data_IF_685388967509
#
_entry.id   IF_685388967509
#
_cell.length_a   1.000
_cell.length_b   1.000
_cell.length_c   1.000
_cell.angle_alpha   90.00
_cell.angle_beta   90.00
_cell.angle_gamma   90.00
#
_symmetry.space_group_name_H-M   'P 1'
#
loop_
_entity.id
_entity.type
_entity.pdbx_description
1 polymer ?
#
# COMPACT_ATOMS: atom_id res chain seq x y z
N UNK A 1 -2.44 -25.72 17.64
CA UNK A 1 -3.13 -26.23 16.76
C UNK A 1 -3.21 -26.18 15.23
N UNK A 2 -2.75 -27.70 14.87
CA UNK A 2 -2.78 -27.72 13.14
C UNK A 2 -3.89 -26.84 12.51
N UNK A 3 -3.95 -25.48 11.26
CA UNK A 3 -4.74 -24.92 10.83
C UNK A 3 -6.20 -26.23 10.27
N UNK A 4 -7.18 -25.86 9.72
CA UNK A 4 -8.32 -26.56 9.51
C UNK A 4 -8.19 -26.48 7.69
N UNK A 5 -7.58 -27.51 7.14
CA UNK A 5 -6.75 -27.29 5.82
C UNK A 5 -8.02 -27.37 4.26
N UNK A 6 -7.75 -26.17 4.52
CA UNK A 6 -9.15 -24.98 3.48
C UNK A 6 -8.75 -25.62 2.18
N UNK A 7 -9.16 -26.43 1.54
CA UNK A 7 -8.98 -26.98 -0.21
C UNK A 7 -8.44 -26.19 -0.99
N UNK A 8 -8.95 -24.86 -1.18
CA UNK A 8 -8.57 -23.39 -2.13
C UNK A 8 -7.30 -23.22 -1.98
N UNK A 9 -6.70 -22.90 -2.97
CA UNK A 9 -5.70 -22.40 -3.77
C UNK A 9 -5.66 -20.54 -3.64
N UNK A 10 -5.00 -20.26 -3.30
CA UNK A 10 -5.17 -17.93 -3.25
C UNK A 10 -3.72 -17.80 -3.54
N UNK A 11 -3.50 -17.60 -5.15
CA UNK A 11 -2.36 -16.69 -5.50
C UNK A 11 -2.36 -15.38 -4.94
N UNK A 12 -0.86 -15.19 -4.55
CA UNK A 12 -0.47 -13.53 -3.96
C UNK A 12 0.16 -13.35 -4.77
N UNK A 13 0.91 -11.87 -4.83
CA UNK A 13 1.39 -10.93 -5.44
C UNK A 13 1.47 -9.86 -5.74
N UNK A 14 3.19 -8.95 -6.04
CA UNK A 14 3.72 -9.51 -6.20
C UNK A 14 4.83 -10.28 -4.82
N UNK A 15 5.23 -11.31 -4.73
CA UNK A 15 5.85 -11.69 -3.58
C UNK A 15 6.92 -11.03 -2.66
N UNK A 16 7.55 -10.14 -3.49
CA UNK A 16 8.46 -8.56 -2.84
C UNK A 16 7.65 -7.80 -2.29
N UNK A 17 5.96 -7.90 -2.47
CA UNK A 17 5.55 -6.39 -1.69
C UNK A 17 5.55 -6.71 -0.43
N UNK A 18 5.69 -5.01 0.27
CA UNK A 18 5.19 -5.00 1.40
C UNK A 18 4.37 -5.86 2.26
N UNK A 19 3.26 -5.99 2.01
CA UNK A 19 2.04 -6.44 2.72
C UNK A 19 1.93 -7.95 2.40
N UNK A 20 3.16 -8.86 2.13
CA UNK A 20 2.58 -9.93 0.89
C UNK A 20 3.33 -10.70 2.36
N UNK A 21 4.27 -10.68 3.94
CA UNK A 21 4.02 -11.71 4.69
C UNK A 21 3.33 -11.48 5.66
N UNK A 22 2.56 -10.66 5.71
CA UNK A 22 1.11 -10.66 6.17
C UNK A 22 0.25 -11.64 5.95
N UNK A 23 -0.40 -10.88 4.85
CA UNK A 23 -0.70 -11.66 3.44
C UNK A 23 -0.61 -13.11 3.74
N UNK A 24 0.01 -13.86 3.63
CA UNK A 24 0.80 -14.88 3.33
C UNK A 24 -0.01 -15.69 4.93
N UNK A 25 0.31 -14.96 5.99
CA UNK A 25 0.63 -15.16 7.78
C UNK A 25 -1.03 -15.67 7.72
N UNK A 26 -2.20 -14.73 7.23
CA UNK A 26 -3.60 -14.39 6.90
C UNK A 26 -4.08 -15.80 6.59
N UNK A 27 -3.91 -15.75 5.04
CA UNK A 27 -4.15 -17.11 4.58
C UNK A 27 -3.27 -18.94 5.07
N UNK A 28 -2.24 -18.46 5.87
CA UNK A 28 -2.08 -19.71 5.82
C UNK A 28 -2.93 -20.11 7.21
N UNK A 29 -3.38 -19.08 8.01
CA UNK A 29 -3.53 -19.66 9.56
C UNK A 29 -5.42 -19.92 9.09
N UNK A 30 -5.38 -19.47 7.72
CA UNK A 30 -7.22 -19.81 7.70
C UNK A 30 -7.05 -20.92 6.80
N UNK A 31 -5.97 -21.96 6.48
CA UNK A 31 -5.43 -23.20 6.39
C UNK A 31 -5.37 -22.97 4.44
N UNK A 32 -5.48 -22.08 3.92
CA UNK A 32 -5.42 -21.80 2.36
C UNK A 32 -4.07 -22.40 2.22
N UNK A 33 -4.01 -22.91 0.66
CA UNK A 33 -2.57 -23.25 0.00
C UNK A 33 -2.39 -21.93 -0.71
N UNK A 34 -1.51 -21.11 -0.17
CA UNK A 34 -0.83 -20.19 -1.00
C UNK A 34 0.16 -20.38 -1.92
N UNK A 35 0.32 -19.22 -2.99
CA UNK A 35 1.19 -19.52 -4.33
C UNK A 35 1.00 -18.55 -4.26
N UNK A 36 2.67 -18.03 -4.92
CA UNK A 36 3.19 -16.37 -5.23
C UNK A 36 3.75 -16.30 -6.69
N UNK A 37 3.23 -15.31 -7.09
CA UNK A 37 4.38 -14.96 -8.29
C UNK A 37 5.19 -13.87 -7.93
N UNK A 38 6.73 -14.00 -8.48
CA UNK A 38 7.43 -12.63 -8.76
C UNK A 38 7.99 -12.16 -9.69
N UNK A 39 8.70 -11.18 -9.93
CA UNK A 39 9.22 -10.71 -10.79
C UNK A 39 10.50 -11.59 -11.48
N UNK A 40 11.26 -12.05 -12.33
CA UNK A 40 12.22 -12.60 -12.87
C UNK A 40 13.31 -12.38 -12.09
N UNK A 41 13.83 -11.05 -12.00
CA UNK A 41 15.03 -10.43 -11.29
C UNK A 41 15.31 -10.56 -10.15
N UNK A 42 13.98 -10.65 -9.38
CA UNK A 42 13.61 -10.52 -8.11
C UNK A 42 13.42 -11.30 -7.26
N UNK A 43 14.68 -11.50 -5.82
CA UNK A 43 14.25 -12.45 -5.02
C UNK A 43 13.44 -11.53 -3.64
N UNK A 44 12.12 -12.70 -3.16
CA UNK A 44 11.90 -12.18 -2.25
C UNK A 44 12.17 -13.17 -1.02
N UNK A 45 12.36 -12.57 0.05
CA UNK A 45 12.18 -13.23 1.55
C UNK A 45 11.18 -14.81 2.08
N UNK A 46 9.90 -13.85 1.41
CA UNK A 46 8.55 -14.83 1.27
C UNK A 46 8.81 -16.29 0.49
N UNK A 47 9.01 -15.87 -0.64
CA UNK A 47 9.10 -17.32 -1.71
C UNK A 47 10.34 -18.28 -1.40
N UNK A 48 11.27 -17.32 -0.17
CA UNK A 48 12.83 -18.35 -0.16
C UNK A 48 12.30 -19.26 1.43
N UNK A 49 11.55 -18.95 2.07
CA UNK A 49 11.31 -19.00 3.62
C UNK A 49 9.80 -20.34 3.87
N UNK A 50 8.90 -18.97 3.40
CA UNK A 50 7.68 -19.32 3.62
C UNK A 50 7.12 -20.85 2.70
N UNK A 51 6.56 -21.58 3.24
CA UNK A 51 5.87 -22.55 2.58
C UNK A 51 4.99 -22.48 1.55
N UNK A 52 6.08 -21.81 0.29
CA UNK A 52 4.74 -21.18 -1.05
C UNK A 52 4.98 -21.79 -1.85
N UNK A 53 5.84 -23.12 -1.93
CA UNK A 53 6.52 -24.10 -3.06
C UNK A 53 7.07 -22.83 -3.97
N UNK A 54 7.89 -23.62 -4.95
CA UNK A 54 8.33 -22.91 -6.04
C UNK A 54 7.28 -21.51 -6.74
N UNK A 55 8.03 -20.04 -6.78
CA UNK A 55 7.80 -18.70 -7.36
C UNK A 55 7.17 -19.17 -8.34
N UNK A 56 6.35 -18.48 -8.95
CA UNK A 56 5.50 -18.69 -10.57
C UNK A 56 6.72 -17.47 -10.75
N UNK A 57 7.81 -17.46 -11.84
CA UNK A 57 8.40 -16.57 -12.42
C UNK A 57 7.94 -15.70 -13.66
N UNK A 58 7.38 -14.58 -13.68
CA UNK A 58 7.19 -13.61 -14.69
C UNK A 58 7.78 -12.61 -14.88
N UNK A 59 8.16 -12.09 -16.33
CA UNK A 59 8.68 -10.82 -16.77
C UNK A 59 8.22 -9.38 -15.76
N UNK A 60 9.05 -9.15 -15.40
CA UNK A 60 8.94 -7.55 -15.11
C UNK A 60 8.00 -6.49 -15.48
N UNK A 61 7.00 -6.04 -15.16
CA UNK A 61 6.02 -5.01 -15.89
C UNK A 61 6.45 -4.08 -16.00
N UNK A 62 7.73 -3.47 -15.24
CA UNK A 62 8.58 -2.49 -15.67
C UNK A 62 9.73 -2.38 -16.88
N UNK A 63 9.76 -3.83 -17.45
CA UNK A 63 10.67 -4.16 -18.45
C UNK A 63 9.66 -3.95 -19.73
N UNK A 64 8.58 -4.61 -19.46
CA UNK A 64 7.21 -5.00 -20.99
C UNK A 64 6.24 -5.33 -19.91
N UNK A 65 5.32 -4.51 -19.79
CA UNK A 65 3.76 -4.89 -19.43
C UNK A 65 3.03 -5.91 -20.08
N UNK A 66 2.91 -5.99 -21.04
CA UNK A 66 2.60 -6.94 -22.55
C UNK A 66 3.11 -8.14 -21.98
N UNK A 67 4.40 -8.65 -21.81
CA UNK A 67 4.81 -10.14 -21.53
C UNK A 67 4.74 -10.28 -20.55
N UNK A 68 4.24 -9.24 -19.25
CA UNK A 68 4.50 -9.85 -17.74
C UNK A 68 2.29 -10.20 -17.91
N UNK A 69 1.95 -9.62 -18.69
CA UNK A 69 0.53 -9.91 -18.54
C UNK A 69 0.50 -11.23 -19.33
N UNK A 70 1.18 -11.30 -20.18
CA UNK A 70 1.15 -12.74 -21.26
C UNK A 70 1.52 -13.59 -20.27
N UNK A 71 2.39 -13.64 -19.56
CA UNK A 71 2.93 -14.47 -18.54
C UNK A 71 1.88 -14.91 -17.66
N UNK A 72 1.56 -14.35 -16.93
CA UNK A 72 0.50 -13.83 -15.88
C UNK A 72 -0.90 -14.99 -16.34
N UNK A 73 -0.99 -14.47 -17.39
CA UNK A 73 -2.28 -15.32 -17.93
C UNK A 73 -2.12 -16.49 -18.29
N UNK A 74 -0.78 -16.93 -18.87
CA UNK A 74 -0.70 -18.42 -19.53
C UNK A 74 -0.53 -19.07 -17.53
N UNK A 75 0.04 -18.64 -16.77
CA UNK A 75 -0.01 -19.05 -15.35
C UNK A 75 -1.20 -19.45 -15.23
N UNK A 76 -1.95 -18.65 -15.13
CA UNK A 76 -3.64 -18.98 -14.46
C UNK A 76 -4.24 -20.00 -15.78
N UNK A 77 -3.89 -20.02 -16.52
CA UNK A 77 -4.52 -21.01 -17.88
C UNK A 77 -3.92 -22.08 -17.34
N UNK A 78 -2.57 -22.06 -17.18
CA UNK A 78 -1.85 -23.56 -16.81
C UNK A 78 -2.22 -24.58 -15.79
N UNK A 79 -2.55 -23.22 -14.52
CA UNK A 79 -2.93 -23.38 -13.37
C UNK A 79 -4.51 -23.77 -12.93
N UNK A 80 -5.45 -24.67 -13.27
CA UNK A 80 -6.68 -24.31 -13.11
C UNK A 80 -6.80 -24.58 -11.30
N UNK A 81 -6.05 -24.88 -10.99
CA UNK A 81 -6.74 -25.40 -8.94
C UNK A 81 -6.29 -23.84 -8.29
N UNK A 82 -5.40 -23.08 -9.25
CA UNK A 82 -5.78 -21.58 -8.54
C UNK A 82 -7.35 -20.95 -8.29
N UNK A 83 -8.00 -20.90 -7.27
CA UNK A 83 -9.34 -20.66 -6.93
C UNK A 83 -9.45 -19.03 -6.55
N UNK A 84 -8.71 -18.41 -6.27
CA UNK A 84 -8.48 -16.98 -6.14
C UNK A 84 -6.88 -15.95 -6.25
N UNK A 85 -7.24 -15.17 -6.46
CA UNK A 85 -5.29 -14.24 -6.66
C UNK A 85 -5.91 -12.87 -5.53
N UNK A 86 -4.86 -12.30 -4.93
CA UNK A 86 -4.42 -11.25 -4.69
C UNK A 86 -3.51 -10.76 -4.90
N UNK A 87 -3.69 -9.06 -5.58
CA UNK A 87 -2.65 -8.29 -5.63
C UNK A 87 -2.36 -7.57 -4.42
N UNK A 88 -0.87 -6.82 -4.22
CA UNK A 88 -0.23 -6.95 -3.18
C UNK A 88 0.60 -5.25 -3.07
N UNK A 89 0.29 -5.04 -4.84
CA UNK A 89 0.39 -3.45 -4.73
C UNK A 89 0.06 -3.24 -6.09
N UNK A 90 0.02 -1.51 -6.70
CA UNK A 90 -0.92 -1.36 -7.67
C UNK A 90 -0.22 -1.61 -9.02
N UNK A 91 0.88 -1.79 -9.18
CA UNK A 91 1.47 -2.73 -10.13
C UNK A 91 1.19 -4.14 -10.35
N UNK A 92 0.74 -4.98 -9.21
CA UNK A 92 -0.17 -6.25 -9.25
C UNK A 92 -1.72 -5.84 -9.96
N UNK A 93 -1.98 -5.22 -8.94
CA UNK A 93 -3.47 -4.55 -9.44
C UNK A 93 -3.89 -4.44 -10.65
N UNK A 94 -3.05 -3.77 -11.18
CA UNK A 94 -3.12 -3.17 -12.71
C UNK A 94 -2.85 -4.77 -13.10
N UNK A 95 -1.64 -5.22 -13.45
CA UNK A 95 -1.67 -6.34 -13.88
C UNK A 95 -2.49 -7.95 -13.87
N UNK A 96 -2.95 -8.01 -12.50
CA UNK A 96 -3.94 -8.55 -12.39
C UNK A 96 -5.16 -8.86 -13.08
N UNK A 97 -5.57 -7.58 -13.37
CA UNK A 97 -6.93 -6.75 -14.21
C UNK A 97 -6.68 -7.31 -15.57
N UNK A 98 -5.39 -6.62 -16.20
CA UNK A 98 -5.00 -6.99 -17.21
C UNK A 98 -5.34 -8.42 -18.08
N UNK A 99 -4.44 -9.34 -16.85
CA UNK A 99 -4.16 -10.94 -17.14
C UNK A 99 -5.57 -11.43 -17.38
N UNK A 100 -6.57 -11.03 -16.01
CA UNK A 100 -8.00 -11.41 -16.17
C UNK A 100 -8.97 -11.55 -17.43
N UNK A 101 -8.48 -10.28 -18.00
CA UNK A 101 -9.60 -9.48 -19.23
C UNK A 101 -9.20 -10.46 -20.01
N UNK A 102 -7.53 -10.23 -20.06
CA UNK A 102 -6.62 -10.92 -21.47
C UNK A 102 -7.26 -12.87 -21.65
N UNK A 103 -7.55 -13.54 -20.57
CA UNK A 103 -8.30 -14.57 -20.35
C UNK A 103 -9.97 -14.68 -21.13
N UNK A 104 -9.78 -15.78 -22.31
CA UNK A 104 -11.32 -16.14 -22.45
C UNK A 104 -12.19 -16.50 -21.81
N UNK A 105 -13.83 -16.36 -22.25
CA UNK A 105 -14.66 -16.56 -21.55
C UNK A 105 -14.87 -18.05 -21.26
N UNK A 106 -14.67 -18.59 -22.16
CA UNK A 106 -14.70 -20.67 -21.95
C UNK A 106 -13.14 -20.77 -20.61
N UNK A 107 -12.33 -19.98 -20.74
CA UNK A 107 -11.08 -20.24 -19.72
C UNK A 107 -11.90 -20.34 -18.29
N UNK A 108 -11.26 -20.80 -17.36
CA UNK A 108 -11.18 -20.62 -15.65
C UNK A 108 -10.64 -19.79 -15.11
N UNK A 109 -11.65 -18.55 -14.92
CA UNK A 109 -11.23 -17.77 -13.88
C UNK A 109 -11.01 -17.35 -12.36
N UNK A 110 -9.60 -17.42 -11.99
CA UNK A 110 -9.53 -17.76 -10.29
C UNK A 110 -10.52 -15.92 -9.70
N UNK A 111 -11.13 -16.06 -8.83
CA UNK A 111 -11.56 -14.72 -8.68
C UNK A 111 -10.53 -13.88 -7.97
N UNK A 112 -10.58 -12.59 -8.25
CA UNK A 112 -9.55 -11.26 -8.30
C UNK A 112 -10.41 -10.79 -6.72
N UNK A 113 -9.70 -10.77 -4.97
CA UNK A 113 -10.09 -10.55 -4.40
C UNK A 113 -9.82 -8.87 -3.57
N UNK A 114 -9.27 -8.63 -4.93
CA UNK A 114 -9.41 -6.95 -4.97
C UNK A 114 -9.84 -6.34 -5.91
N UNK A 115 -10.31 -4.67 -6.07
CA UNK A 115 -10.32 -3.61 -6.83
C UNK A 115 -10.52 -4.39 -8.34
N UNK A 116 -11.84 -4.31 -9.02
CA UNK A 116 -11.69 -4.55 -10.59
C UNK A 116 -12.49 -3.55 -11.21
N UNK A 117 -12.52 -3.22 -12.29
CA UNK A 117 -12.93 -2.68 -13.40
C UNK A 117 -13.21 -0.88 -12.86
N UNK A 118 -14.18 -0.68 -12.76
CA UNK A 118 -14.26 0.64 -12.25
C UNK A 118 -13.43 0.99 -10.82
N UNK A 119 -13.64 0.08 -10.02
CA UNK A 119 -13.01 0.37 -8.35
C UNK A 119 -11.60 0.31 -8.59
N UNK A 120 -11.12 -0.46 -9.79
CA UNK A 120 -9.39 -0.94 -10.28
C UNK A 120 -9.29 0.87 -10.88
N UNK A 121 -9.87 1.25 -11.49
CA UNK A 121 -9.64 2.70 -12.07
C UNK A 121 -9.62 3.69 -11.14
N UNK A 122 -10.40 3.78 -10.29
CA UNK A 122 -10.46 4.68 -9.22
C UNK A 122 -8.87 3.69 -8.24
N UNK A 123 -8.96 3.19 -7.79
CA UNK A 123 -7.81 2.96 -6.89
C UNK A 123 -6.18 3.56 -7.09
N UNK A 124 -6.35 3.41 -8.95
CA UNK A 124 -5.43 3.62 -9.62
C UNK A 124 -4.99 5.18 -9.68
N UNK A 125 -6.04 6.02 -9.90
CA UNK A 125 -6.21 7.45 -10.41
C UNK A 125 -6.74 8.56 -9.11
N UNK A 126 -5.42 9.04 -8.46
CA UNK A 126 -5.77 9.62 -7.26
C UNK A 126 -6.56 10.92 -7.26
N UNK A 127 -6.46 11.65 -8.94
CA UNK A 127 -7.28 12.76 -9.41
C UNK A 127 -8.66 12.42 -8.93
N UNK A 128 -8.92 11.29 -10.08
CA UNK A 128 -10.32 10.95 -9.40
C UNK A 128 -11.08 10.54 -7.73
N UNK A 129 -9.62 9.75 -7.13
CA UNK A 129 -9.85 9.39 -5.29
C UNK A 129 -10.15 11.09 -4.90
N UNK A 130 -9.57 12.20 -5.63
CA UNK A 130 -9.66 13.51 -4.63
C UNK A 130 -10.92 14.01 -4.82
N UNK A 131 -11.28 13.85 -6.49
CA UNK A 131 -12.65 14.54 -6.54
C UNK A 131 -13.42 14.08 -6.40
N UNK A 132 -13.84 12.58 -5.55
CA UNK A 132 -14.69 11.82 -5.22
C UNK A 132 -14.63 11.97 -3.84
N UNK A 133 -13.76 11.97 -3.61
CA UNK A 133 -13.52 12.74 -1.55
C UNK A 133 -13.51 13.76 -1.39
N UNK A 134 -13.52 14.85 -2.16
CA UNK A 134 -14.13 16.38 -1.87
C UNK A 134 -15.73 16.20 -1.84
N UNK A 135 -16.21 15.60 -3.04
CA UNK A 135 -18.00 15.45 -2.98
C UNK A 135 -18.02 14.85 -1.53
N UNK A 136 -17.07 14.18 -1.23
CA UNK A 136 -17.98 13.37 0.24
C UNK A 136 -17.94 13.92 1.57
N UNK A 137 -17.05 15.19 1.32
CA UNK A 137 -16.94 15.91 2.10
C UNK A 137 -15.64 15.46 3.18
N UNK A 138 -14.93 15.08 2.36
CA UNK A 138 -13.55 15.27 3.25
C UNK A 138 -12.77 16.30 2.42
N UNK A 139 -12.18 16.87 3.39
CA UNK A 139 -11.03 18.00 3.55
C UNK A 139 -9.85 17.63 2.26
N UNK A 140 -9.25 18.02 1.14
CA UNK A 140 -8.45 18.27 0.57
C UNK A 140 -7.62 18.77 -0.03
N UNK A 141 -6.09 18.48 -0.29
CA UNK A 141 -5.03 19.66 0.21
C UNK A 141 -5.69 20.58 -1.26
N UNK A 142 -5.57 21.68 -1.18
CA UNK A 142 -5.80 22.29 -2.65
C UNK A 142 -4.79 21.78 -3.92
N UNK A 143 -5.43 21.24 -4.84
CA UNK A 143 -5.00 20.41 -5.87
C UNK A 143 -5.59 21.31 -7.01
N UNK A 144 -4.83 21.10 -8.06
CA UNK A 144 -4.47 21.95 -9.27
C UNK A 144 -4.06 20.16 -10.16
N UNK A 145 -4.56 19.86 -10.78
CA UNK A 145 -4.16 18.95 -11.85
C UNK A 145 -3.44 19.48 -13.06
N UNK A 146 -2.53 19.22 -13.77
CA UNK A 146 -1.65 19.86 -14.46
C UNK A 146 -1.61 18.53 -15.92
N UNK A 147 -0.90 18.93 -16.69
CA UNK A 147 -1.28 18.25 -18.04
C UNK A 147 0.42 18.62 -18.53
N UNK A 148 0.86 20.13 -18.23
CA UNK A 148 2.04 20.01 -18.96
C UNK A 148 3.70 21.11 -18.09
N UNK A 149 4.12 20.66 -18.30
CA UNK A 149 5.13 21.83 -17.62
C UNK A 149 4.98 23.19 -17.33
N UNK A 150 4.31 23.73 -17.79
CA UNK A 150 3.72 25.13 -18.06
C UNK A 150 2.62 25.20 -17.21
N UNK A 151 1.80 24.15 -16.73
CA UNK A 151 1.03 24.38 -16.18
C UNK A 151 1.33 23.72 -14.50
N UNK A 152 2.30 22.88 -14.61
CA UNK A 152 2.60 23.09 -13.15
C UNK A 152 3.72 24.40 -12.87
N UNK A 153 4.14 25.15 -13.49
CA UNK A 153 4.74 26.39 -13.46
C UNK A 153 3.95 27.63 -13.02
N UNK A 154 2.49 27.69 -13.31
CA UNK A 154 1.53 28.53 -13.00
C UNK A 154 0.55 28.08 -11.98
N UNK A 155 0.98 26.78 -11.68
CA UNK A 155 -0.01 26.31 -10.25
C UNK A 155 0.83 26.39 -9.11
N UNK A 156 1.93 26.39 -8.90
CA UNK A 156 2.64 26.16 -7.82
C UNK A 156 3.08 27.25 -7.08
N UNK A 157 2.31 26.78 -6.07
CA UNK A 157 2.53 27.76 -4.66
C UNK A 157 3.32 27.34 -3.95
N UNK A 158 4.45 27.83 -3.05
CA UNK A 158 5.75 27.33 -2.32
C UNK A 158 5.35 27.51 -1.01
N UNK A 159 5.73 26.13 -0.26
CA UNK A 159 6.43 25.05 -0.49
C UNK A 159 5.62 24.30 -1.69
N UNK A 160 5.67 23.40 -2.80
CA UNK A 160 4.44 22.51 -3.20
C UNK A 160 5.61 21.13 -3.40
N UNK A 161 4.06 20.01 -3.51
CA UNK A 161 4.71 18.68 -4.71
C UNK A 161 4.06 18.57 -5.63
N UNK A 162 4.61 17.82 -6.31
CA UNK A 162 4.22 17.94 -7.86
C UNK A 162 4.28 15.91 -7.56
N UNK A 163 3.54 15.06 -7.75
CA UNK A 163 3.46 13.89 -7.95
C UNK A 163 2.30 13.46 -9.03
N UNK A 164 2.86 12.32 -9.85
CA UNK A 164 1.79 11.58 -10.59
C UNK A 164 0.39 11.31 -10.36
N UNK A 165 -0.64 11.65 -10.85
CA UNK A 165 -2.25 11.79 -10.84
C UNK A 165 -2.30 10.19 -10.34
N UNK A 166 -1.55 9.29 -11.61
CA UNK A 166 -1.62 7.67 -11.90
C UNK A 166 -0.58 7.25 -10.96
N UNK A 167 -1.18 6.37 -10.07
CA UNK A 167 -0.14 5.07 -9.36
C UNK A 167 0.74 4.48 -10.04
N UNK A 168 0.58 3.88 -11.52
CA UNK A 168 0.95 3.58 -12.24
C UNK A 168 0.32 3.83 -13.84
N UNK A 169 1.53 4.14 -14.56
CA UNK A 169 1.14 4.57 -16.23
C UNK A 169 2.50 3.71 -17.03
N UNK A 170 1.52 3.23 -18.12
CA UNK A 170 2.56 3.10 -19.41
C UNK A 170 3.52 3.95 -20.06
N UNK A 171 4.77 3.59 -20.20
CA UNK A 171 5.47 4.31 -21.05
C UNK A 171 5.19 4.50 -22.11
N UNK A 172 5.86 4.99 -23.42
CA UNK A 172 5.88 5.08 -24.80
C UNK A 172 6.62 3.64 -24.99
N UNK A 173 7.03 3.07 -24.38
CA UNK A 173 8.02 1.74 -24.62
C UNK A 173 7.02 0.74 -24.31
N UNK A 174 5.74 0.68 -23.82
CA UNK A 174 5.12 0.05 -23.24
C UNK A 174 5.63 -0.56 -21.62
N UNK A 175 6.39 0.10 -21.09
CA UNK A 175 6.72 -0.32 -19.42
C UNK A 175 5.72 0.04 -18.61
N UNK A 176 5.65 -0.31 -17.20
CA UNK A 176 4.64 0.52 -16.23
C UNK A 176 5.99 0.98 -15.22
N UNK A 177 5.28 2.50 -14.82
CA UNK A 177 6.34 3.23 -14.42
C UNK A 177 5.54 3.63 -13.53
N UNK A 178 6.19 3.74 -12.28
CA UNK A 178 5.28 4.69 -11.00
C UNK A 178 6.22 6.09 -11.49
N UNK A 179 5.59 6.97 -11.80
CA UNK A 179 6.63 8.39 -11.69
C UNK A 179 7.16 8.78 -10.93
N UNK A 180 8.16 9.52 -10.26
CA UNK A 180 8.46 10.54 -9.58
C UNK A 180 7.49 11.61 -8.63
N UNK A 181 7.90 12.02 -7.34
CA UNK A 181 7.21 13.39 -6.71
C UNK A 181 7.77 14.01 -6.76
N UNK A 182 8.00 15.20 -7.18
CA UNK A 182 9.19 16.43 -6.94
C UNK A 182 8.55 17.45 -5.66
N UNK A 183 9.50 17.54 -4.85
CA UNK A 183 9.35 18.73 -3.98
C UNK A 183 9.75 20.40 -4.53
N UNK A 184 9.14 21.00 -4.29
CA UNK A 184 9.47 22.56 -4.60
C UNK A 184 9.37 23.26 -3.27
N UNK A 185 10.41 23.71 -3.24
CA UNK A 185 10.56 24.57 -1.79
C UNK A 185 10.67 26.15 -2.63
N UNK A 186 10.88 26.74 -3.59
CA UNK A 186 10.83 27.74 -3.68
C UNK A 186 10.78 27.97 -5.44
N UNK A 187 10.59 28.73 -6.26
CA UNK A 187 10.73 29.10 -7.38
C UNK A 187 12.12 28.59 -8.74
N UNK A 188 12.47 28.70 -7.99
CA UNK A 188 14.03 27.73 -8.45
C UNK A 188 14.16 26.36 -8.73
N UNK A 189 13.66 25.71 -7.30
CA UNK A 189 13.03 24.34 -8.15
C UNK A 189 12.32 23.83 -9.12
N UNK A 190 11.63 25.00 -9.60
CA UNK A 190 10.97 24.98 -11.20
C UNK A 190 11.95 24.57 -12.13
N UNK A 191 13.00 25.08 -12.07
CA UNK A 191 14.31 25.08 -13.36
C UNK A 191 15.05 23.97 -13.18
N UNK A 192 14.94 22.87 -12.16
CA UNK A 192 15.47 21.78 -11.96
C UNK A 192 14.51 20.09 -12.18
N UNK A 193 13.24 21.05 -12.54
CA UNK A 193 12.46 19.73 -13.00
C UNK A 193 12.68 19.31 -13.77
N UNK A 194 12.79 17.86 -14.41
CA UNK A 194 13.00 17.31 -15.13
C UNK A 194 12.21 17.45 -16.79
N UNK A 195 12.76 17.43 -17.84
CA UNK A 195 12.14 17.64 -19.21
C UNK A 195 10.45 17.00 -19.05
N UNK A 196 9.55 17.52 -19.94
CA UNK A 196 8.20 16.85 -19.92
C UNK A 196 8.45 15.21 -20.58
N UNK A 197 8.86 14.44 -20.86
CA UNK A 197 9.39 13.05 -21.71
C UNK A 197 9.53 12.41 -20.13
N UNK A 198 10.27 12.65 -19.10
CA UNK A 198 10.00 12.44 -17.82
C UNK A 198 8.69 12.24 -16.89
N UNK A 199 7.90 13.35 -16.89
CA UNK A 199 6.77 13.24 -16.30
C UNK A 199 5.75 11.81 -16.55
N UNK A 200 5.08 11.52 -15.86
CA UNK A 200 3.81 10.54 -16.25
C UNK A 200 2.29 11.59 -15.63
N UNK A 201 1.80 12.38 -16.77
CA UNK A 201 1.06 13.46 -16.75
C UNK A 201 -0.04 12.49 -16.66
N UNK A 202 -1.27 12.81 -16.17
CA UNK A 202 -1.60 14.14 -15.75
C UNK A 202 -0.73 14.03 -13.94
N UNK A 203 -0.38 15.02 -13.84
CA UNK A 203 0.16 15.41 -12.15
C UNK A 203 -0.38 16.27 -11.40
N UNK A 204 -0.34 16.21 -9.97
CA UNK A 204 -1.05 16.78 -9.29
C UNK A 204 0.11 17.75 -8.26
N UNK A 205 -0.78 18.59 -8.50
CA UNK A 205 0.12 20.04 -7.54
C UNK A 205 -0.58 20.61 -6.46
N UNK A 206 -0.20 20.40 -5.32
CA UNK A 206 -0.50 20.65 -3.90
C UNK A 206 0.66 20.84 -3.33
N UNK A 207 0.48 21.61 -2.06
CA UNK A 207 0.86 22.34 -1.34
C UNK A 207 1.62 21.25 -0.02
N UNK A 208 2.93 21.99 -0.01
CA UNK A 208 3.44 20.72 1.43
C UNK A 208 2.85 21.18 2.36
N UNK A 209 2.01 19.88 3.28
CA UNK A 209 1.92 20.27 4.36
C UNK A 209 2.64 19.83 5.87
N UNK A 210 2.68 20.31 6.48
CA UNK A 210 3.50 19.60 7.80
C UNK A 210 1.96 18.49 8.43
N UNK A 211 2.30 17.42 9.11
CA UNK A 211 1.08 16.81 9.28
C UNK A 211 2.26 15.33 9.97
N UNK A 212 1.35 15.11 10.47
CA UNK A 212 1.24 13.05 10.98
C UNK A 212 0.59 12.50 9.94
N UNK A 213 0.70 11.33 9.79
CA UNK A 213 0.41 10.44 8.57
C UNK A 213 -0.73 9.58 9.70
N UNK A 214 -1.77 9.70 9.01
CA UNK A 214 -2.91 9.08 9.71
C UNK A 214 -3.91 8.33 8.45
N UNK A 215 -4.95 7.36 9.39
CA UNK A 215 -5.89 6.81 8.01
C UNK A 215 -7.22 5.96 8.92
N UNK A 216 -8.07 5.95 7.74
CA UNK A 216 -9.24 5.47 8.32
C UNK A 216 -8.62 3.64 7.75
N UNK A 217 -9.11 2.61 8.55
CA UNK A 217 -9.05 1.45 7.64
C UNK A 217 -10.50 0.81 8.07
N UNK A 218 -10.98 0.16 7.05
CA UNK A 218 -12.05 -0.39 7.17
C UNK A 218 -12.27 -1.23 6.22
N UNK A 219 -13.79 -2.32 5.85
CA UNK A 219 -13.88 -2.97 5.41
C UNK A 219 -15.28 -3.12 4.91
N UNK A 220 -15.28 -2.73 3.29
CA UNK A 220 -17.13 -2.74 2.81
C UNK A 220 -17.41 -4.20 1.90
N UNK A 221 -18.34 -4.56 2.37
CA UNK A 221 -19.40 -5.25 2.17
C UNK A 221 -20.76 -5.13 1.96
N UNK A 222 -21.54 -6.21 1.32
CA UNK A 222 -22.93 -5.97 0.77
C UNK A 222 -23.72 -5.05 1.64
N UNK A 223 -23.67 -4.82 3.04
CA UNK A 223 -24.66 -3.91 4.13
C UNK A 223 -23.52 -2.41 4.19
N UNK A 224 -22.15 -2.73 3.41
CA UNK A 224 -21.63 -0.98 3.23
C UNK A 224 -20.55 -1.41 4.29
N UNK A 225 -20.30 -0.35 5.11
CA UNK A 225 -18.91 -0.07 5.81
C UNK A 225 -19.07 -0.82 6.92
N UNK A 226 -17.99 -1.72 7.06
CA UNK A 226 -17.73 -2.05 8.54
C UNK A 226 -16.05 -2.17 9.36
N UNK A 227 -16.47 -2.54 10.44
CA UNK A 227 -14.97 -3.03 11.07
C UNK A 227 -14.05 -1.62 10.97
N UNK A 228 -14.41 -0.86 10.89
CA UNK A 228 -13.53 0.77 11.02
C UNK A 228 -12.35 0.51 12.09
N UNK A 229 -11.30 1.33 12.12
CA UNK A 229 -10.92 1.64 13.39
C UNK A 229 -9.40 2.45 12.61
N UNK A 230 -9.02 3.32 13.19
CA UNK A 230 -7.62 4.56 13.02
C UNK A 230 -6.57 4.02 13.16
N UNK A 231 -5.60 4.65 12.21
CA UNK A 231 -4.18 4.50 12.38
C UNK A 231 -3.69 5.83 12.39
N UNK A 232 -2.64 5.61 13.14
CA UNK A 232 -1.30 6.96 13.05
C UNK A 232 -0.04 6.58 13.32
N UNK A 233 0.68 7.24 11.79
CA UNK A 233 1.85 6.86 12.36
C UNK A 233 2.66 7.36 13.28
N UNK A 234 3.68 6.71 14.00
CA UNK A 234 4.49 7.15 15.11
C UNK A 234 5.78 7.35 14.16
N UNK A 235 6.27 6.55 13.28
CA UNK A 235 7.47 6.70 12.99
C UNK A 235 7.82 6.39 11.52
N UNK A 236 8.07 7.14 10.25
CA UNK A 236 8.13 7.04 8.91
C UNK A 236 9.53 6.19 9.08
N UNK A 237 9.88 5.32 7.67
CA UNK A 237 11.24 4.45 7.69
C UNK A 237 11.89 5.78 7.19
N UNK A 238 11.23 6.86 6.30
CA UNK A 238 12.17 7.77 5.70
C UNK A 238 11.40 9.06 6.30
N UNK A 239 12.11 10.19 7.09
CA UNK A 239 11.55 11.02 7.08
C UNK A 239 10.94 12.32 6.58
N UNK A 240 11.84 12.07 5.48
CA UNK A 240 10.83 12.89 4.02
C UNK A 240 10.35 12.61 3.58
N UNK A 241 9.31 11.77 4.28
CA UNK A 241 7.99 10.90 3.34
C UNK A 241 8.07 10.13 2.70
N UNK A 242 7.70 9.01 3.61
CA UNK A 242 7.55 7.69 3.62
C UNK A 242 6.09 6.55 3.91
N UNK A 243 6.17 5.25 3.72
CA UNK A 243 5.31 4.75 5.03
C UNK A 243 5.85 4.28 6.34
N UNK A 244 4.69 3.58 7.19
CA UNK A 244 5.65 3.56 8.63
C UNK A 244 6.43 2.70 9.02
N UNK A 245 7.42 3.25 10.00
CA UNK A 245 8.46 2.06 10.24
C UNK A 245 7.96 1.34 11.60
N UNK A 246 6.87 2.63 12.07
CA UNK A 246 6.17 1.98 13.75
C UNK A 246 4.95 3.23 13.74
N UNK A 247 3.97 2.18 13.57
CA UNK A 247 2.41 2.97 14.07
C UNK A 247 1.78 2.18 15.01
N UNK A 248 0.85 2.99 15.88
CA UNK A 248 -0.47 2.72 16.18
C UNK A 248 -1.61 2.68 16.11
N UNK A 249 -2.85 2.32 16.38
CA UNK A 249 -3.98 2.26 16.08
C UNK A 249 -4.70 3.16 17.18
N UNK A 250 -5.71 4.12 16.41
CA UNK A 250 -6.34 5.04 17.08
C UNK A 250 -8.00 4.86 16.97
N UNK A 251 -8.38 5.86 17.66
CA UNK A 251 -9.98 5.71 17.23
C UNK A 251 -10.39 7.48 16.32
N UNK A 252 -10.20 7.19 15.02
CA UNK A 252 -10.89 8.60 14.81
C UNK A 252 -12.07 9.49 14.91
N UNK A 253 -12.34 10.02 14.95
CA UNK A 253 -13.67 10.94 14.77
C UNK A 253 -15.13 10.78 14.50
N UNK A 254 -16.08 10.23 15.07
CA UNK A 254 -17.16 10.10 14.16
C UNK A 254 -17.26 10.62 12.98
N UNK A 255 -17.01 11.70 13.05
CA UNK A 255 -17.91 13.16 11.74
C UNK A 255 -16.63 12.09 10.21
N UNK A 256 -15.35 12.31 11.11
CA UNK A 256 -14.48 11.60 9.93
C UNK A 256 -15.36 10.10 8.99
N UNK A 257 -15.19 9.27 10.09
CA UNK A 257 -15.73 8.04 9.78
C UNK A 257 -16.73 8.15 9.07
N UNK A 258 -17.81 9.16 9.45
CA UNK A 258 -19.20 9.18 8.28
C UNK A 258 -18.58 9.30 6.99
N UNK A 259 -18.16 10.50 6.50
CA UNK A 259 -17.08 11.07 5.49
C UNK A 259 -16.91 9.63 4.85
N UNK A 260 -15.91 9.16 5.42
CA UNK A 260 -15.47 8.12 4.78
C UNK A 260 -16.36 7.24 4.50
N UNK A 261 -17.29 6.05 4.95
CA UNK A 261 -18.44 5.82 4.89
C UNK A 261 -19.01 6.13 3.05
N UNK A 262 -19.15 7.48 3.68
CA UNK A 262 -19.94 8.20 2.01
C UNK A 262 -19.14 8.16 1.04
N UNK A 263 -17.68 8.46 1.33
CA UNK A 263 -16.64 8.56 0.01
C UNK A 263 -16.85 6.91 -0.36
N UNK A 264 -16.43 5.68 0.54
CA UNK A 264 -16.18 4.97 -0.10
C UNK A 264 -17.50 3.89 -0.57
N UNK A 265 -18.69 4.69 -0.72
CA UNK A 265 -20.22 4.41 -1.05
C UNK A 265 -20.48 4.89 -2.35
N UNK A 266 -20.09 6.00 -2.30
CA UNK A 266 -20.01 7.21 -3.89
C UNK A 266 -19.14 6.40 -4.76
N UNK A 267 -18.10 6.08 -5.00
CA UNK A 267 -17.26 5.24 -5.21
C UNK A 267 -17.35 3.78 -5.95
N UNK A 268 -18.74 2.99 -5.16
CA UNK A 268 -19.14 1.96 -4.89
C UNK A 268 -17.44 0.97 -4.49
N UNK A 269 -17.58 1.02 -3.76
CA UNK A 269 -16.09 0.12 -2.84
C UNK A 269 -16.54 -1.00 -2.33
N UNK A 270 -15.40 -1.94 -2.43
CA UNK A 270 -15.72 -3.32 -2.23
C UNK A 270 -14.42 -3.83 -1.85
N UNK A 271 -14.31 -4.63 -0.50
CA UNK A 271 -13.70 -5.18 0.08
C UNK A 271 -12.66 -4.36 0.76
N UNK A 272 -11.39 -4.21 1.62
CA UNK A 272 -10.52 -3.95 2.64
C UNK A 272 -10.43 -2.55 1.92
N UNK A 273 -9.90 -1.15 2.74
CA UNK A 273 -9.43 -0.16 2.23
C UNK A 273 -8.88 0.80 3.54
N UNK A 274 -7.96 1.52 2.80
CA UNK A 274 -7.54 2.11 3.78
C UNK A 274 -7.47 3.36 3.09
N UNK A 275 -8.15 4.86 3.51
CA UNK A 275 -8.15 6.01 3.18
C UNK A 275 -6.72 6.70 4.29
N UNK A 276 -5.62 7.21 3.94
CA UNK A 276 -4.64 7.84 3.78
C UNK A 276 -5.26 9.43 4.15
N UNK A 277 -3.94 9.27 5.31
CA UNK A 277 -4.91 10.64 5.77
C UNK A 277 -3.53 11.80 6.51
N UNK A 278 -3.34 12.94 6.10
CA UNK A 278 -2.01 13.97 7.16
C UNK A 278 -3.16 14.97 7.95
N UNK A 279 -2.81 14.67 9.02
CA UNK A 279 -3.49 15.63 10.23
C UNK A 279 -2.69 16.93 10.60
N UNK A 280 -3.19 18.28 10.22
CA UNK A 280 -2.12 19.10 10.23
C UNK A 280 -2.05 19.63 12.03
N UNK A 281 -1.19 20.61 12.05
CA UNK A 281 -1.38 20.84 13.98
C UNK A 281 -2.59 21.39 14.22
N UNK A 282 -3.24 22.36 13.18
CA UNK A 282 -4.50 22.84 13.60
C UNK A 282 -5.83 21.70 13.68
N UNK A 283 -5.35 20.07 13.60
CA UNK A 283 -6.07 19.36 13.77
C UNK A 283 -7.19 19.01 12.33
N UNK A 284 -7.05 19.59 11.10
CA UNK A 284 -7.43 19.17 9.85
C UNK A 284 -6.90 17.87 9.25
N UNK A 285 -8.02 17.02 9.26
CA UNK A 285 -7.46 15.45 8.10
C UNK A 285 -7.23 15.72 7.00
N UNK A 286 -6.45 15.72 6.29
CA UNK A 286 -6.48 16.09 4.91
C UNK A 286 -6.40 14.64 3.84
N UNK A 287 -7.08 14.43 3.18
CA UNK A 287 -6.94 13.04 2.41
C UNK A 287 -5.82 12.98 1.68
N UNK A 288 -5.05 12.18 1.29
CA UNK A 288 -3.85 11.59 0.67
C UNK A 288 -4.19 11.31 -0.65
N UNK A 289 -4.81 9.49 -0.15
CA UNK A 289 -5.08 8.55 -0.88
C UNK A 289 -5.46 7.35 -0.43
N UNK A 290 -6.45 6.59 -1.56
CA UNK A 290 -7.61 5.65 -1.23
C UNK A 290 -6.32 4.68 -1.46
N UNK A 291 -6.05 3.49 -0.74
CA UNK A 291 -5.13 2.48 -1.09
C UNK A 291 -6.17 1.35 -1.23
N UNK A 292 -6.37 0.83 -2.76
CA UNK A 292 -7.26 0.03 -3.11
C UNK A 292 -6.50 -1.65 -3.25
N UNK A 293 -5.46 -1.76 -2.38
CA UNK A 293 -5.39 -2.56 -2.16
C UNK A 293 -4.48 -2.74 -0.61
N UNK A 294 -3.90 -4.38 -0.13
CA UNK A 294 -3.29 -4.56 1.09
C UNK A 294 -2.10 -3.53 1.20
N UNK A 295 -2.21 -2.95 2.29
CA UNK A 295 -1.13 -1.72 2.53
C UNK A 295 -0.02 -2.18 3.56
N UNK A 296 1.08 -1.28 3.44
CA UNK A 296 2.15 -1.86 4.49
C UNK A 296 1.71 -2.18 5.81
N UNK A 297 0.95 -1.28 6.83
CA UNK A 297 0.48 -1.17 7.74
C UNK A 297 -0.50 -2.68 8.43
N UNK A 298 -0.51 -3.71 7.02
CA UNK A 298 -2.04 -4.90 7.73
C UNK A 298 -1.35 -5.80 8.80
N UNK A 299 -0.18 -5.44 9.42
CA UNK A 299 0.49 -6.01 10.56
C UNK A 299 -0.60 -5.43 11.86
N UNK A 300 -0.40 -3.90 11.84
CA UNK A 300 -1.61 -3.15 12.59
C UNK A 300 -3.13 -4.02 12.38
N UNK A 301 -3.47 -4.32 11.61
CA UNK A 301 -4.94 -4.77 11.24
C UNK A 301 -5.32 -6.15 12.26
N UNK A 302 -4.05 -7.19 11.67
CA UNK A 302 -4.17 -8.47 12.45
C UNK A 302 -3.84 -8.58 13.61
N UNK A 303 -2.96 -7.70 14.25
CA UNK A 303 -2.72 -7.29 15.69
C UNK A 303 -3.53 -6.80 16.05
N UNK A 304 -4.83 -5.98 15.61
CA UNK A 304 -6.24 -5.41 16.40
C UNK A 304 -7.33 -6.91 16.13
N UNK A 305 -7.08 -7.43 15.62
CA UNK A 305 -8.25 -8.54 14.99
C UNK A 305 -9.10 -8.53 13.88
N UNK A 306 -8.47 -7.60 12.90
CA UNK A 306 -9.20 -7.29 11.76
C UNK A 306 -8.34 -8.24 11.14
N UNK A 307 -8.70 -9.05 10.28
CA UNK A 307 -8.42 -10.40 8.85
C UNK A 307 -8.67 -9.86 7.92
N UNK A 308 -8.27 -8.29 7.29
CA UNK A 308 -8.83 -7.93 6.42
C UNK A 308 -8.18 -8.79 4.76
N UNK A 309 -7.09 -9.30 4.83
CA UNK A 309 -6.59 -10.35 3.63
C UNK A 309 -7.52 -11.97 3.65
N UNK A 310 -7.36 -11.91 4.89
CA UNK A 310 -8.36 -13.53 4.42
C UNK A 310 -10.45 -12.78 4.66
N UNK A 311 -10.63 -11.56 5.00
CA UNK A 311 -11.65 -10.98 4.91
C UNK A 311 -11.79 -11.15 2.93
N UNK A 312 -11.20 -10.59 2.59
CA UNK A 312 -11.22 -10.12 1.01
C UNK A 312 -11.34 -11.35 0.12
N UNK A 313 -10.14 -12.31 0.59
CA UNK A 313 -10.85 -13.72 0.00
C UNK A 313 -12.16 -14.21 0.09
N UNK A 314 -12.55 -14.10 1.67
CA UNK A 314 -14.12 -15.03 1.83
C UNK A 314 -14.59 -14.12 1.02
N UNK A 315 -14.69 -12.88 1.17
CA UNK A 315 -15.59 -11.90 0.55
C UNK A 315 -15.37 -12.34 -1.44
N UNK A 316 -14.20 -12.84 -1.78
CA UNK A 316 -14.60 -12.95 -3.35
C UNK A 316 -15.10 -13.93 -3.90
N UNK A 317 -15.25 -14.96 -2.79
CA UNK A 317 -16.08 -16.35 -2.97
C UNK A 317 -17.68 -16.41 -2.46
N UNK A 318 -17.66 -15.44 -1.81
CA UNK A 318 -19.39 -14.91 -1.12
C UNK A 318 -19.16 -13.70 -1.15
N UNK A 319 -19.82 -13.02 -1.75
CA UNK A 319 -20.58 -11.61 -2.00
C UNK A 319 -21.27 -11.35 -1.18
N UNK A 320 -21.91 -12.07 -0.27
CA UNK A 320 -22.57 -12.21 1.31
C UNK A 320 -22.04 -12.38 2.41
N UNK A 321 -20.34 -11.94 2.18
CA UNK A 321 -20.05 -12.85 3.52
C UNK A 321 -19.44 -10.93 4.36
N UNK A 322 -20.12 -11.56 5.50
CA UNK A 322 -19.55 -10.40 6.51
C UNK A 322 -18.88 -11.14 7.61
N UNK A 323 -17.59 -10.22 8.15
CA UNK A 323 -16.59 -10.54 9.16
C UNK A 323 -17.33 -10.24 10.67
N UNK A 324 -17.19 -11.52 10.88
CA UNK A 324 -17.33 -11.52 12.57
C UNK A 324 -16.56 -11.10 13.18
N UNK A 325 -16.28 -10.07 13.72
CA UNK A 325 -15.20 -9.16 13.99
C UNK A 325 -15.33 -8.78 15.73
N UNK A 326 -15.40 -9.51 16.49
CA UNK A 326 -14.86 -8.43 17.89
C UNK A 326 -14.33 -7.93 18.41
N UNK A 327 -13.73 -6.87 17.86
CA UNK A 327 -12.54 -6.28 18.06
C UNK A 327 -12.77 -5.47 20.15
N UNK A 328 -11.33 -6.29 20.15
CA UNK A 328 -10.58 -5.30 21.46
C UNK A 328 -10.37 -3.77 21.86
N UNK A 329 -10.38 -3.65 22.47
CA UNK A 329 -10.37 -2.16 22.36
C UNK A 329 -9.21 -1.96 21.89
N UNK A 330 -9.17 -0.99 20.86
CA UNK A 330 -7.89 -0.26 19.83
C UNK A 330 -6.89 0.75 20.06
N UNK A 331 -7.44 1.02 21.24
CA UNK A 331 -6.61 1.94 22.40
C UNK A 331 -5.28 0.89 22.50
N UNK A 332 -4.26 2.11 21.52
CA UNK A 332 -2.69 2.39 21.75
C UNK A 332 -1.92 0.67 21.34
N UNK A 333 -3.08 -0.08 20.62
CA UNK A 333 -1.40 -1.18 20.06
C UNK A 333 -0.53 -0.86 19.30
N UNK A 334 0.54 -0.60 19.37
CA UNK A 334 1.91 -0.35 18.71
C UNK A 334 2.29 -1.75 17.55
N UNK A 335 2.77 -1.70 16.52
CA UNK A 335 2.87 -2.14 15.67
C UNK A 335 4.28 -1.73 14.86
N UNK A 336 5.67 -2.78 15.21
CA UNK A 336 7.01 -1.74 14.46
C UNK A 336 7.33 -2.91 13.33
N UNK A 337 8.17 -2.02 12.56
CA UNK A 337 8.91 -3.04 11.52
C UNK A 337 10.24 -2.91 11.49
N UNK A 338 10.82 -4.12 12.16
CA UNK A 338 12.72 -4.17 12.44
C UNK A 338 13.38 -3.83 11.41
N UNK A 339 13.17 -4.07 10.25
CA UNK A 339 14.02 -3.44 9.19
C UNK A 339 14.01 -1.95 8.81
N UNK A 340 12.96 -1.72 9.03
CA UNK A 340 12.14 -0.20 8.59
C UNK A 340 12.82 0.82 9.57
N UNK A 341 12.84 0.17 10.69
CA UNK A 341 13.03 1.21 12.19
C UNK A 341 14.84 1.06 12.29
N UNK A 342 15.46 0.43 11.44
CA UNK A 342 16.91 0.80 11.50
C UNK A 342 17.22 1.20 10.41
N UNK A 343 16.56 1.51 9.25
CA UNK A 343 16.61 2.10 7.99
C UNK A 343 16.29 3.92 8.68
N UNK A 344 15.06 3.95 9.51
CA UNK A 344 14.81 5.37 10.43
C UNK A 344 15.91 5.81 10.50
N UNK A 345 16.70 5.16 11.22
CA UNK A 345 17.70 5.76 12.49
C UNK A 345 19.00 5.86 11.05
N UNK A 346 19.01 5.27 10.22
CA UNK A 346 20.09 5.30 8.81
C UNK A 346 19.49 6.51 8.23
N UNK A 347 18.18 7.10 8.19
CA UNK A 347 18.32 8.17 7.43
C UNK A 347 18.13 9.50 8.68
N UNK A 348 17.78 9.65 9.74
CA UNK A 348 17.85 10.44 10.80
C UNK A 348 18.76 11.06 11.25
N UNK A 349 19.63 10.02 10.76
CA UNK A 349 21.89 10.44 10.49
C UNK A 349 21.92 10.79 9.63
N UNK A 350 21.20 10.80 8.75
CA UNK A 350 21.90 11.36 7.23
C UNK A 350 21.38 12.85 7.30
N UNK A 351 20.45 13.29 8.26
CA UNK A 351 19.59 14.17 8.09
C UNK A 351 18.86 15.08 7.30
N UNK A 352 18.08 16.20 7.25
CA UNK A 352 16.79 16.77 6.14
C UNK A 352 17.91 17.05 4.77
N UNK A 353 17.06 16.88 4.28
CA UNK A 353 17.91 17.49 2.21
C UNK A 353 16.78 18.45 2.23
N UNK A 354 15.84 19.60 3.04
CA UNK A 354 15.29 20.61 2.72
C UNK A 354 15.30 21.58 4.21
N UNK A 355 14.78 22.85 4.16
CA UNK A 355 14.38 23.67 5.51
C UNK A 355 12.99 23.22 5.78
N UNK A 356 11.83 22.74 5.11
CA UNK A 356 11.15 22.02 5.54
C UNK A 356 10.84 21.34 6.36
N UNK A 357 12.00 20.15 5.48
CA UNK A 357 12.22 18.90 6.02
C UNK A 357 13.17 19.01 7.52
N UNK A 358 14.15 20.00 7.46
CA UNK A 358 14.74 20.36 8.91
C UNK A 358 13.69 20.89 10.10
N UNK A 359 12.57 21.41 10.08
CA UNK A 359 12.15 22.12 10.66
C UNK A 359 11.42 20.87 11.59
N UNK A 360 11.10 19.88 11.17
CA UNK A 360 10.20 18.71 12.50
C UNK A 360 11.00 17.59 12.08
N UNK A 361 12.65 17.88 11.64
CA UNK A 361 13.07 16.50 11.84
C UNK A 361 13.75 15.69 13.15
N UNK A 362 13.34 14.46 12.86
CA UNK A 362 13.03 13.67 14.22
C UNK A 362 15.03 13.60 15.03
N UNK A 363 14.71 14.12 16.14
CA UNK A 363 16.20 13.91 16.85
C UNK A 363 16.54 12.27 17.10
N UNK A 364 17.65 12.19 16.78
CA UNK A 364 18.45 10.91 16.78
C UNK A 364 17.93 10.27 17.95
N UNK A 365 18.51 10.81 19.09
CA UNK A 365 18.50 9.69 20.71
C UNK A 365 17.49 9.41 20.89
N UNK A 366 16.32 10.64 20.49
CA UNK A 366 14.98 9.79 21.00
C UNK A 366 14.18 9.17 19.96
N UNK A 367 14.44 9.07 18.85
CA UNK A 367 14.37 8.08 17.59
C UNK A 367 15.34 6.82 18.02
N UNK A 368 16.17 6.52 18.49
CA UNK A 368 16.82 5.46 19.28
C UNK A 368 16.38 4.85 20.25
N UNK A 369 16.10 5.95 21.44
CA UNK A 369 15.36 5.01 22.52
C UNK A 369 13.59 4.59 22.15
N UNK A 370 13.12 5.08 21.07
CA UNK A 370 11.90 4.97 20.74
C UNK A 370 12.46 3.19 19.95
N UNK A 371 13.28 3.03 19.13
CA UNK A 371 13.19 1.77 17.87
C UNK A 371 13.45 0.45 19.55
N UNK A 372 14.30 0.87 20.43
CA UNK A 372 15.08 0.04 21.13
C UNK A 372 13.87 0.21 22.39
N UNK A 373 13.77 0.66 22.33
CA UNK A 373 12.18 0.10 23.96
C UNK A 373 11.91 -1.37 23.31
N UNK A 374 11.65 -1.99 24.65
CA UNK A 374 11.22 -3.18 24.62
C UNK A 374 9.75 -3.62 24.33
N UNK A 375 9.80 -4.36 22.99
CA UNK A 375 8.63 -4.50 22.77
C UNK A 375 8.35 -6.25 22.48
N UNK A 376 6.91 -6.64 23.26
CA UNK A 376 6.39 -8.18 22.72
C UNK A 376 7.02 -8.37 21.17
N UNK A 377 7.71 -9.94 21.37
CA UNK A 377 7.39 -10.09 19.58
C UNK A 377 6.33 -9.68 18.65
N UNK A 378 5.09 -10.38 19.42
CA UNK A 378 4.07 -10.19 18.63
C UNK A 378 3.54 -8.63 18.24
N UNK A 379 4.49 -7.33 18.95
CA UNK A 379 4.02 -6.06 18.25
C UNK A 379 4.86 -5.92 17.20
N UNK A 380 5.50 -6.65 16.18
CA UNK A 380 6.21 -6.56 14.84
C UNK A 380 5.15 -6.73 13.81
N UNK A 381 5.59 -6.12 12.86
CA UNK A 381 5.63 -6.36 11.60
C UNK A 381 5.84 -7.66 10.98
N UNK A 382 5.73 -8.76 10.04
CA UNK A 382 6.19 -9.72 9.84
C UNK A 382 6.51 -11.21 10.77
N UNK A 383 6.25 -10.79 12.09
CA UNK A 383 6.61 -11.59 13.00
C UNK A 383 4.93 -12.66 13.05
N UNK A 384 5.48 -13.82 12.51
CA UNK A 384 4.60 -14.83 13.40
C UNK A 384 5.06 -15.86 14.02
N UNK A 385 4.29 -16.47 14.84
CA UNK A 385 4.61 -17.72 16.08
C UNK A 385 5.37 -18.94 15.01
N UNK A 386 4.85 -19.16 14.26
CA UNK A 386 4.23 -20.51 13.08
C UNK A 386 6.14 -19.97 12.35
N UNK A 387 6.53 -19.27 12.01
CA UNK A 387 7.70 -18.80 11.18
C UNK A 387 8.68 -17.57 11.98
N UNK A 388 8.88 -18.03 13.16
CA UNK A 388 9.66 -17.18 14.10
C UNK A 388 11.06 -16.34 13.33
N UNK A 389 11.95 -17.71 12.36
CA UNK A 389 12.96 -17.18 12.06
C UNK A 389 12.71 -16.17 10.49
N UNK A 390 11.67 -16.17 9.96
CA UNK A 390 11.07 -15.24 9.06
C UNK A 390 11.53 -13.58 9.24
N UNK A 391 11.12 -13.16 10.48
CA UNK A 391 11.28 -12.06 10.79
C UNK A 391 12.41 -11.35 10.92
N UNK A 392 13.73 -12.72 11.51
CA UNK A 392 14.62 -11.50 11.40
C UNK A 392 15.28 -11.62 9.52
N UNK A 393 15.07 -13.21 9.22
CA UNK A 393 15.63 -12.50 7.80
C UNK A 393 15.36 -11.33 6.93
N UNK A 394 13.65 -11.29 6.89
CA UNK A 394 13.12 -10.41 6.48
C UNK A 394 13.51 -9.12 6.92
N UNK A 395 13.82 -8.63 8.05
CA UNK A 395 14.19 -7.56 8.65
C UNK A 395 15.89 -7.13 8.05
N UNK A 396 16.76 -8.07 7.94
CA UNK A 396 18.21 -7.93 7.49
C UNK A 396 17.74 -8.07 5.84
N UNK A 397 17.03 -8.35 5.35
CA UNK A 397 16.88 -8.30 3.39
C UNK A 397 16.41 -6.87 3.35
N UNK A 398 15.29 -6.65 4.26
CA UNK A 398 15.12 -4.86 4.54
C UNK A 398 15.71 -3.93 4.37
N UNK A 399 16.60 -4.38 5.55
CA UNK A 399 17.91 -3.03 5.60
C UNK A 399 19.34 -3.46 4.00
N UNK A 400 19.51 -4.56 3.94
CA UNK A 400 20.47 -4.97 2.86
C UNK A 400 20.05 -4.20 1.29
N UNK A 401 18.52 -4.56 0.85
CA UNK A 401 17.74 -3.67 0.01
C UNK A 401 17.87 -2.14 0.34
N UNK A 402 17.25 -1.57 1.36
CA UNK A 402 17.42 -0.41 1.72
C UNK A 402 18.63 0.61 1.63
N UNK A 403 19.88 -0.06 1.92
CA UNK A 403 20.87 0.80 1.88
C UNK A 403 21.54 0.33 -0.04
N UNK A 404 21.66 -0.54 -0.11
CA UNK A 404 21.51 -0.77 -1.22
C UNK A 404 21.00 0.09 -2.30
N UNK A 405 19.64 0.08 -2.52
CA UNK A 405 18.44 1.07 -3.32
C UNK A 405 18.62 2.58 -2.91
N UNK A 406 19.69 2.81 -1.95
CA UNK A 406 20.21 4.46 -1.68
C UNK A 406 21.45 4.63 -2.49
N UNK A 407 21.78 3.59 -2.92
CA UNK A 407 23.58 4.03 -4.44
C UNK A 407 22.98 3.99 -5.62
N UNK A 408 21.42 3.94 -5.87
CA UNK A 408 20.84 4.31 -7.49
C UNK A 408 19.82 5.85 -6.76
#
# INVERSE_FOLDING_TARGET
MKPVQNAKTVLIGFADALAAPEVFFSLYHKGYKVRVFQRQDTVAPLSKILPVGEPFLIHAPEQSADLATRDLANLLRNNPDIDAMLALDDTSLWLANEALNSLGDAERKPVLANAVGVQKDIALDKARQIEAAEAAGLAVPPTIVASSRDEIFKASKFPAIVKPARAVSLDHAGRIRKGDAHYLFDQTDLETLPGEQAFSFPVLVQPLIHGTGEGVFGFAGKDGVAQVFGHRRIRMMNPHGSGASACCATRPADDLIDKVKTFIASIGWQGPFMVELLTDEEGNSWFIELNGRLWGSTALTRRNGYDYPGWAVEQAFDPGFHPDASPGSPDDRRVRHLGREILHLLFVIKGPKSKFHAERWPNFFRSACGVFSLHSPSGFYNYDRAFPLFFLREAAFTVVKGIRGRNR
#
